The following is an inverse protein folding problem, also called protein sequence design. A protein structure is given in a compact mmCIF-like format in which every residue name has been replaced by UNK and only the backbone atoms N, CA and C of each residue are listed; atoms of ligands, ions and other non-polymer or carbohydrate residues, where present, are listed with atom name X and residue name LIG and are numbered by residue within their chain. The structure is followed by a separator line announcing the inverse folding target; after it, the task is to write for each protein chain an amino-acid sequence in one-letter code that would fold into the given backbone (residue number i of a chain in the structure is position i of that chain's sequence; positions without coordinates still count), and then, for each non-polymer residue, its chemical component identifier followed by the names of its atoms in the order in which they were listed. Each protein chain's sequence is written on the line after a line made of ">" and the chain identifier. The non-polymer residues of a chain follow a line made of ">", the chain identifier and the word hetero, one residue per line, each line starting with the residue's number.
data_IF_215837217651
#
_entry.id   IF_215837217651
#
_cell.length_a   1.000
_cell.length_b   1.000
_cell.length_c   1.000
_cell.angle_alpha   90.00
_cell.angle_beta   90.00
_cell.angle_gamma   90.00
#
_symmetry.space_group_name_H-M   'P 1'
#
loop_
_entity.id
_entity.type
_entity.pdbx_description
1 polymer ?
#
# COMPACT_ATOMS: atom_id res chain seq x y z
N UNK A 1 -21.48 -38.31 28.09
CA UNK A 1 -21.36 -37.74 28.10
C UNK A 1 -19.40 -37.13 28.07
N UNK A 2 -19.34 -37.68 26.80
CA UNK A 2 -17.93 -37.76 26.25
C UNK A 2 -17.84 -37.04 24.60
N UNK A 3 -19.16 -36.83 24.88
CA UNK A 3 -18.99 -36.54 22.84
C UNK A 3 -18.94 -35.13 22.97
N UNK A 4 -19.43 -34.13 24.30
CA UNK A 4 -18.81 -32.82 24.14
C UNK A 4 -17.35 -32.47 23.47
N UNK A 5 -16.24 -33.19 24.15
CA UNK A 5 -14.54 -33.15 24.16
C UNK A 5 -14.70 -33.36 22.99
N UNK A 6 -15.04 -34.37 22.56
CA UNK A 6 -14.83 -35.25 21.00
C UNK A 6 -15.14 -33.99 20.09
N UNK A 7 -16.01 -33.33 20.24
CA UNK A 7 -16.72 -32.70 19.36
C UNK A 7 -15.87 -31.30 19.09
N UNK A 8 -15.11 -31.03 20.50
CA UNK A 8 -14.17 -29.96 20.95
C UNK A 8 -12.90 -29.78 19.93
N UNK A 9 -12.52 -31.12 20.16
CA UNK A 9 -11.26 -31.55 19.31
C UNK A 9 -11.63 -31.53 17.97
N UNK A 10 -12.55 -31.79 17.59
CA UNK A 10 -12.96 -32.16 15.83
C UNK A 10 -12.53 -30.31 15.17
N UNK A 11 -13.23 -29.72 15.87
CA UNK A 11 -13.49 -28.39 15.66
C UNK A 11 -11.55 -27.16 15.78
N UNK A 12 -10.87 -27.59 16.32
CA UNK A 12 -9.53 -27.44 16.71
C UNK A 12 -8.51 -27.68 15.44
N UNK A 13 -9.02 -29.18 15.24
CA UNK A 13 -8.06 -29.43 13.98
C UNK A 13 -8.50 -29.41 12.61
N UNK A 14 -9.34 -28.39 12.52
CA UNK A 14 -9.53 -28.30 11.07
C UNK A 14 -9.01 -26.48 10.55
N UNK A 15 -8.54 -25.86 11.50
CA UNK A 15 -7.62 -24.71 11.40
C UNK A 15 -6.34 -24.86 10.49
N UNK A 16 -5.59 -26.13 10.13
CA UNK A 16 -5.06 -25.94 9.39
C UNK A 16 -4.69 -25.76 7.84
N UNK A 17 -5.73 -24.50 7.44
CA UNK A 17 -5.86 -24.17 5.85
C UNK A 17 -4.29 -23.47 5.79
N UNK A 18 -3.07 -24.68 5.67
CA UNK A 18 -2.02 -23.76 5.04
C UNK A 18 -2.59 -23.06 3.59
N UNK A 19 -2.85 -21.55 3.57
CA UNK A 19 -2.63 -21.02 2.08
C UNK A 19 -1.55 -21.31 1.16
N UNK A 20 -1.87 -22.11 -0.11
CA UNK A 20 -0.65 -22.28 -0.36
C UNK A 20 -0.21 -20.95 -1.49
N UNK A 21 0.87 -20.62 -1.18
CA UNK A 21 1.25 -18.94 -2.27
C UNK A 21 1.01 -19.33 -3.58
N UNK A 22 0.40 -18.47 -3.98
CA UNK A 22 -0.45 -18.50 -5.03
C UNK A 22 1.26 -18.43 -6.20
N UNK A 23 2.22 -17.67 -5.33
CA UNK A 23 3.76 -17.26 -6.29
C UNK A 23 4.29 -17.91 -5.35
N UNK A 24 5.70 -18.66 -6.32
CA UNK A 24 6.92 -19.00 -6.25
C UNK A 24 7.95 -18.09 -5.57
N UNK A 25 7.91 -17.96 -4.50
CA UNK A 25 9.49 -17.14 -4.10
C UNK A 25 10.63 -17.96 -3.27
N UNK A 26 11.53 -18.13 -3.18
CA UNK A 26 12.64 -18.06 -2.59
C UNK A 26 13.17 -18.32 -1.25
N UNK A 27 12.31 -17.24 -0.95
CA UNK A 27 12.62 -16.84 0.76
C UNK A 27 11.12 -16.21 0.43
N UNK A 28 10.78 -16.50 2.39
CA UNK A 28 9.95 -16.31 3.02
C UNK A 28 9.96 -14.30 3.15
N UNK A 29 10.49 -13.64 3.21
CA UNK A 29 11.21 -12.55 3.40
C UNK A 29 11.07 -11.74 1.96
N UNK A 30 10.94 -12.42 0.76
CA UNK A 30 10.67 -11.72 -0.30
C UNK A 30 9.04 -11.78 -0.82
N UNK A 31 8.44 -12.96 -0.15
CA UNK A 31 6.97 -13.01 -0.17
C UNK A 31 6.31 -12.17 0.49
N UNK A 32 7.02 -11.25 1.80
CA UNK A 32 6.17 -10.55 3.17
C UNK A 32 6.71 -9.17 1.87
N UNK A 33 7.50 -9.25 1.35
CA UNK A 33 7.58 -7.56 1.08
C UNK A 33 6.85 -7.60 -0.17
N UNK A 34 6.63 -8.92 -1.43
CA UNK A 34 5.44 -8.95 -2.25
C UNK A 34 4.25 -8.29 -1.44
N UNK A 35 3.43 -9.09 -0.50
CA UNK A 35 2.36 -8.96 0.13
C UNK A 35 2.09 -7.36 0.60
N UNK A 36 2.95 -6.87 1.19
CA UNK A 36 3.18 -5.38 1.64
C UNK A 36 2.77 -4.85 0.16
N UNK A 37 3.91 -4.73 -0.64
CA UNK A 37 3.73 -4.09 -2.01
C UNK A 37 2.50 -3.79 -2.89
N UNK A 38 2.01 -4.99 -3.18
CA UNK A 38 0.60 -5.38 -3.47
C UNK A 38 -0.44 -4.76 -2.98
N UNK A 39 -0.36 -4.69 -1.61
CA UNK A 39 -1.79 -3.74 -0.96
C UNK A 39 -1.13 -2.16 -0.60
N UNK A 40 -0.30 -1.74 -1.06
CA UNK A 40 0.12 -0.07 -0.90
C UNK A 40 0.03 0.30 -2.33
N UNK A 41 0.05 -0.37 -3.46
CA UNK A 41 -0.03 -0.08 -5.27
C UNK A 41 -1.46 -0.29 -5.05
N UNK A 42 -2.03 0.92 -5.98
CA UNK A 42 -3.33 0.81 -6.26
C UNK A 42 -3.26 0.52 -8.05
N UNK A 43 -4.28 -0.27 -8.10
CA UNK A 43 -4.73 -1.17 -9.63
C UNK A 43 -4.90 0.24 -10.91
N UNK A 44 -4.26 0.48 -11.69
CA UNK A 44 -4.47 1.78 -12.71
C UNK A 44 -6.17 1.45 -13.30
N UNK A 45 -6.32 0.84 -13.39
CA UNK A 45 -7.22 0.41 -13.86
C UNK A 45 -8.51 0.06 -13.21
N UNK A 46 -8.79 -0.15 -12.14
CA UNK A 46 -9.81 -0.33 -11.50
C UNK A 46 -10.68 1.07 -10.78
N UNK A 47 -11.58 0.43 -10.43
CA UNK A 47 -12.37 1.87 -10.07
C UNK A 47 -12.00 2.01 -8.57
N UNK A 48 -11.69 1.65 -7.75
CA UNK A 48 -11.01 1.63 -6.39
C UNK A 48 -10.34 0.71 -5.76
N UNK A 49 -9.38 0.20 -5.50
CA UNK A 49 -9.03 -1.35 -5.09
C UNK A 49 -7.04 -1.23 -5.41
N UNK A 50 -6.33 -2.23 -4.03
CA UNK A 50 -5.24 -2.10 -4.25
C UNK A 50 -5.30 -2.89 -5.37
N UNK A 51 -3.44 -3.35 -6.15
CA UNK A 51 -3.52 -4.71 -6.67
C UNK A 51 -3.31 -5.93 -6.27
N UNK A 52 -3.84 -6.19 -4.67
CA UNK A 52 -3.31 -7.20 -4.15
C UNK A 52 -5.12 -7.79 -3.88
N UNK A 53 -6.29 -6.52 -4.08
CA UNK A 53 -7.75 -7.05 -4.02
C UNK A 53 -8.30 -6.90 -5.79
N UNK A 54 -7.26 -6.83 -6.71
CA UNK A 54 -7.88 -7.11 -7.81
C UNK A 54 -7.25 -8.20 -8.99
N UNK A 55 -8.19 -9.07 -9.71
CA UNK A 55 -7.86 -10.01 -10.53
C UNK A 55 -7.84 -9.70 -12.24
N UNK A 56 -7.58 -7.92 -12.10
CA UNK A 56 -7.98 -7.95 -13.52
C UNK A 56 -6.62 -8.21 -14.46
N UNK A 57 -6.27 -8.28 -15.71
CA UNK A 57 -5.17 -9.11 -16.33
C UNK A 57 -4.02 -7.69 -16.02
N UNK A 58 -4.15 -6.69 -16.09
CA UNK A 58 -3.55 -5.62 -16.04
C UNK A 58 -2.45 -5.62 -14.52
N UNK A 59 -3.48 -6.14 -13.80
CA UNK A 59 -3.30 -6.44 -12.17
C UNK A 59 -2.12 -7.37 -11.97
N UNK A 60 -2.65 -8.82 -12.36
CA UNK A 60 -1.44 -9.36 -12.71
C UNK A 60 0.00 -9.54 -13.54
N UNK A 61 -0.61 -8.42 -14.70
CA UNK A 61 1.32 -8.67 -15.10
C UNK A 61 2.13 -7.47 -14.01
N UNK A 62 1.13 -6.12 -13.65
CA UNK A 62 2.26 -5.44 -12.59
C UNK A 62 2.52 -6.52 -11.12
N UNK A 63 1.68 -7.17 -11.02
CA UNK A 63 2.13 -8.36 -9.73
C UNK A 63 3.29 -8.82 -10.22
N UNK A 64 3.28 -9.43 -11.44
CA UNK A 64 4.45 -10.40 -12.42
C UNK A 64 5.87 -9.81 -12.06
N UNK A 65 5.47 -8.13 -13.04
CA UNK A 65 6.58 -7.44 -12.81
C UNK A 65 7.62 -7.01 -11.60
N UNK A 66 6.19 -6.99 -10.11
CA UNK A 66 7.06 -6.33 -9.31
C UNK A 66 8.29 -8.07 -8.34
N UNK A 67 7.34 -9.11 -8.92
CA UNK A 67 8.01 -10.10 -9.07
C UNK A 67 9.82 -10.26 -9.00
N UNK A 68 9.54 -10.06 -10.78
CA UNK A 68 10.60 -9.95 -11.28
C UNK A 68 11.70 -8.85 -10.78
N UNK A 69 11.44 -7.71 -10.39
CA UNK A 69 12.13 -6.67 -9.78
C UNK A 69 12.68 -7.44 -8.07
N UNK A 70 12.03 -7.59 -7.87
CA UNK A 70 12.18 -8.70 -6.31
C UNK A 70 12.99 -9.34 -6.46
N UNK A 71 13.06 -10.36 -7.85
CA UNK A 71 14.20 -11.28 -7.59
C UNK A 71 15.18 -10.66 -8.25
N UNK A 72 15.50 -9.01 -8.99
CA UNK A 72 16.76 -8.35 -9.38
C UNK A 72 17.29 -7.60 -8.00
N UNK A 73 16.87 -8.14 -7.15
CA UNK A 73 17.22 -7.59 -5.67
C UNK A 73 17.19 -6.00 -5.64
N UNK A 74 15.94 -5.60 -6.14
CA UNK A 74 15.36 -3.83 -6.08
C UNK A 74 15.07 -3.92 -4.76
N UNK A 75 15.10 -2.55 -4.17
CA UNK A 75 14.67 -2.37 -3.00
C UNK A 75 13.15 -1.47 -3.12
N UNK A 76 12.26 -1.85 -2.44
CA UNK A 76 10.95 -1.50 -2.23
C UNK A 76 10.69 0.16 -2.83
N UNK A 77 11.77 1.40 -2.42
CA UNK A 77 11.40 2.49 -3.29
C UNK A 77 12.26 2.87 -4.46
N UNK A 78 12.66 1.78 -5.28
CA UNK A 78 13.27 1.25 -6.54
C UNK A 78 12.01 0.94 -7.80
N UNK A 79 11.41 0.14 -6.62
CA UNK A 79 9.93 -0.77 -6.95
C UNK A 79 8.92 0.17 -7.10
N UNK A 80 8.89 1.20 -6.19
CA UNK A 80 7.58 2.26 -6.32
C UNK A 80 8.17 3.27 -7.09
N UNK A 81 8.84 3.58 -7.38
CA UNK A 81 10.07 4.83 -8.26
C UNK A 81 9.80 4.25 -9.85
N UNK A 82 9.99 3.08 -9.54
CA UNK A 82 9.94 2.32 -11.02
C UNK A 82 7.82 2.35 -11.80
N UNK A 83 7.51 1.77 -10.91
CA UNK A 83 5.82 2.26 -10.85
C UNK A 83 5.33 3.29 -11.43
N UNK A 84 5.40 4.18 -10.60
CA UNK A 84 4.95 5.30 -10.50
C UNK A 84 5.87 6.27 -11.80
N UNK A 85 6.45 6.07 -12.07
CA UNK A 85 7.35 6.48 -13.55
C UNK A 85 6.37 6.09 -14.68
N UNK A 86 6.13 4.57 -14.62
CA UNK A 86 5.34 4.03 -15.59
C UNK A 86 3.56 4.39 -15.90
N UNK A 87 3.38 4.37 -14.57
CA UNK A 87 2.00 4.41 -14.24
C UNK A 87 1.10 5.61 -13.68
N UNK A 88 2.26 6.51 -13.58
CA UNK A 88 1.56 7.75 -12.59
C UNK A 88 1.64 7.51 -11.21
N UNK A 89 2.20 8.76 -10.23
CA UNK A 89 1.93 8.98 -8.75
C UNK A 89 0.70 8.58 -8.33
N UNK A 90 -0.50 8.41 -9.37
CA UNK A 90 -1.90 8.29 -8.56
C UNK A 90 -1.83 6.18 -8.12
N UNK A 91 -0.60 5.61 -8.82
CA UNK A 91 -0.62 4.13 -8.26
C UNK A 91 -0.37 3.90 -6.78
N UNK A 92 0.75 4.83 -6.57
CA UNK A 92 1.02 4.92 -4.94
C UNK A 92 -0.30 5.18 -4.07
N UNK A 93 -0.19 4.99 -3.02
CA UNK A 93 -1.61 5.45 -2.29
C UNK A 93 -0.68 6.48 -1.09
N UNK A 94 0.10 6.11 -0.92
CA UNK A 94 0.89 7.58 -0.27
C UNK A 94 2.29 7.98 -0.75
N UNK A 95 1.49 9.31 -1.57
CA UNK A 95 2.53 9.94 -2.75
C UNK A 95 3.80 10.91 -2.16
N UNK A 96 4.36 10.26 -0.93
CA UNK A 96 5.26 10.79 -0.25
C UNK A 96 5.30 12.57 -0.23
N UNK A 97 5.94 13.18 0.64
CA UNK A 97 6.38 14.54 0.29
C UNK A 97 6.66 14.90 -1.02
N UNK A 98 6.53 15.35 -2.11
CA UNK A 98 6.38 15.85 -3.07
C UNK A 98 6.85 17.01 -3.30
N UNK A 99 7.68 17.73 -4.10
CA UNK A 99 7.60 19.37 -3.94
C UNK A 99 6.32 19.78 -4.59
N UNK A 100 5.56 19.55 -5.32
CA UNK A 100 4.02 19.87 -5.90
C UNK A 100 3.19 19.49 -4.49
N UNK A 101 3.34 18.85 -3.59
CA UNK A 101 2.31 18.73 -2.75
C UNK A 101 2.79 19.59 -1.32
N UNK A 102 3.88 19.71 -1.27
CA UNK A 102 4.47 20.91 -0.39
C UNK A 102 3.94 22.49 -0.23
N UNK A 103 3.33 22.99 -1.29
CA UNK A 103 2.84 24.21 -1.33
C UNK A 103 1.27 24.04 -0.62
N UNK A 104 0.43 22.78 -0.81
CA UNK A 104 -0.73 22.25 -0.29
C UNK A 104 -0.59 22.16 1.16
N UNK A 105 0.48 21.71 2.02
CA UNK A 105 0.60 21.82 3.22
C UNK A 105 1.02 22.86 3.64
N UNK A 106 2.25 23.79 3.20
CA UNK A 106 2.19 24.92 3.42
C UNK A 106 1.15 26.15 3.66
N UNK A 107 0.30 26.06 2.42
CA UNK A 107 -0.72 26.96 2.51
C UNK A 107 -1.64 27.27 3.66
N UNK A 108 -1.98 26.15 3.72
CA UNK A 108 -2.96 26.85 5.24
C UNK A 108 -2.61 27.59 6.67
N UNK A 109 -1.01 26.77 7.05
CA UNK A 109 -0.58 27.35 7.79
C UNK A 109 -0.26 29.25 7.78
N UNK A 110 0.38 29.35 6.48
CA UNK A 110 1.16 30.59 6.22
C UNK A 110 -0.26 31.40 6.11
N UNK A 111 -1.74 30.78 5.81
CA UNK A 111 -3.04 31.40 5.67
C UNK A 111 -2.94 31.99 7.16
N UNK A 112 -3.51 31.51 8.40
CA UNK A 112 -3.47 30.61 9.56
C UNK A 112 -2.64 32.42 10.08
N UNK A 113 -1.11 32.01 9.90
CA UNK A 113 -0.26 32.87 10.29
C UNK A 113 -0.58 34.42 10.05
N UNK A 114 -0.87 34.67 8.32
CA UNK A 114 -1.60 35.95 7.82
C UNK A 114 -2.68 37.00 8.45
N UNK A 115 -3.70 35.73 8.95
CA UNK A 115 -4.94 36.40 9.75
C UNK A 115 -4.72 36.72 11.10
N UNK A 116 -3.97 35.95 11.84
CA UNK A 116 -3.15 36.55 12.90
C UNK A 116 -2.60 38.04 12.92
N UNK A 117 -2.03 37.80 11.93
CA UNK A 117 -1.12 39.33 12.31
C UNK A 117 -2.12 40.49 11.73
N UNK A 118 -2.76 39.87 10.87
CA UNK A 118 -4.04 41.16 10.81
C UNK A 118 -4.97 41.43 11.77
N UNK A 119 -5.31 40.01 12.45
CA UNK A 119 -5.97 40.49 13.85
C UNK A 119 -5.18 40.85 14.81
N UNK A 120 -4.04 40.91 15.05
CA UNK A 120 -3.08 41.88 16.01
C UNK A 120 -2.95 43.08 15.95
N UNK A 121 -2.58 43.73 14.65
CA UNK A 121 -2.59 44.81 13.93
C UNK A 121 -3.64 45.55 14.41
N UNK A 122 -4.88 45.08 14.13
CA UNK A 122 -6.14 45.63 14.13
C UNK A 122 -6.45 45.57 15.13
N UNK A 123 -6.25 44.94 16.28
CA UNK A 123 -6.62 45.13 17.49
C UNK A 123 -5.50 46.13 18.77
N UNK A 124 -4.51 46.25 17.91
CA UNK A 124 -3.80 47.72 18.12
C UNK A 124 -4.11 49.01 17.58
N UNK A 125 -4.73 49.21 16.62
CA UNK A 125 -5.12 50.40 16.15
C UNK A 125 -6.58 50.67 16.32
#
# INVERSE_FOLDING_TARGET
>A
MLIRPLLFLLLVASTNILGESLYQFQNTADEERFYSLIKEIRCPKCTSGSLASSNAPVSEDIKKKIIELINEDKTDDEIRLFLSDRFGLEVLYDPGLNRSTYILWIAPGLFLFIALLIFFFRRKA
#
